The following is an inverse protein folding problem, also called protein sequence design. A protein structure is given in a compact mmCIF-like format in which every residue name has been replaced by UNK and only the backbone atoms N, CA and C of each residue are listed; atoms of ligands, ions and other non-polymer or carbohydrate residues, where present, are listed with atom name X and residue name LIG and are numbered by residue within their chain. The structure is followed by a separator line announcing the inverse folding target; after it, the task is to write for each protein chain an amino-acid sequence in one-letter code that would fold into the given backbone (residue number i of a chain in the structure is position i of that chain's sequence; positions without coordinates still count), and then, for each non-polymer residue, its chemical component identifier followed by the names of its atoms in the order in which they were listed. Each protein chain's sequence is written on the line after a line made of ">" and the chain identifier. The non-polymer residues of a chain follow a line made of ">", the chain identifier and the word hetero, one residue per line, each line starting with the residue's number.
data_IF_125142681229
#
_entry.id   IF_125142681229
#
_cell.length_a   1.000
_cell.length_b   1.000
_cell.length_c   1.000
_cell.angle_alpha   90.00
_cell.angle_beta   90.00
_cell.angle_gamma   90.00
#
_symmetry.space_group_name_H-M   'P 1'
#
loop_
_entity.id
_entity.type
_entity.pdbx_description
1 polymer ?
#
# COMPACT_ATOMS: atom_id res chain seq x y z
N UNK A 1 -4.36 24.43 4.81
CA UNK A 1 -4.58 24.11 3.45
C UNK A 1 -3.51 23.06 3.11
N UNK A 2 -3.67 22.55 3.01
CA UNK A 2 -1.88 20.95 3.22
C UNK A 2 -1.25 21.74 1.85
N UNK A 3 -1.53 21.32 0.66
CA UNK A 3 -1.34 21.37 -0.59
C UNK A 3 -2.61 22.67 -1.22
N UNK A 4 -1.97 23.14 -2.47
CA UNK A 4 -2.98 24.21 -3.08
C UNK A 4 -3.71 23.19 -4.08
N UNK A 5 -5.26 23.60 -4.07
CA UNK A 5 -6.36 22.56 -4.78
C UNK A 5 -6.03 22.70 -6.18
N UNK A 6 -5.74 21.51 -6.87
CA UNK A 6 -5.55 21.39 -8.14
C UNK A 6 -6.36 19.67 -8.69
N UNK A 7 -7.77 20.28 -8.58
CA UNK A 7 -9.02 19.42 -9.32
C UNK A 7 -8.64 20.15 -10.84
N UNK A 8 -8.54 18.64 -11.79
CA UNK A 8 -8.99 19.14 -13.35
C UNK A 8 -10.10 19.88 -13.38
N UNK A 9 -10.36 21.01 -14.01
CA UNK A 9 -11.46 21.86 -14.81
C UNK A 9 -12.63 20.56 -15.63
N UNK A 10 -11.74 19.60 -16.26
CA UNK A 10 -11.87 18.38 -17.29
C UNK A 10 -11.53 17.50 -16.91
N UNK A 11 -12.34 16.35 -16.51
CA UNK A 11 -11.94 15.09 -16.04
C UNK A 11 -10.81 14.36 -16.92
N UNK A 12 -9.47 14.01 -16.55
CA UNK A 12 -8.49 13.87 -17.83
C UNK A 12 -8.90 12.28 -18.52
N UNK A 13 -8.57 12.52 -19.52
CA UNK A 13 -8.43 11.00 -20.88
C UNK A 13 -7.58 9.73 -19.85
N UNK A 14 -6.39 10.29 -19.48
CA UNK A 14 -4.81 9.68 -19.35
C UNK A 14 -4.70 9.28 -18.09
N UNK A 15 -4.38 8.44 -17.87
CA UNK A 15 -4.14 7.98 -15.84
C UNK A 15 -2.61 8.90 -15.93
N UNK A 16 -2.18 8.97 -17.06
CA UNK A 16 -0.48 9.51 -16.61
C UNK A 16 -1.36 11.04 -16.31
N UNK A 17 -2.19 11.98 -16.22
CA UNK A 17 -2.25 13.08 -16.03
C UNK A 17 -3.26 13.56 -14.96
N UNK A 18 -3.18 12.70 -14.44
CA UNK A 18 -3.83 12.54 -13.21
C UNK A 18 -3.31 13.49 -11.87
N UNK A 19 -4.45 14.25 -11.30
CA UNK A 19 -3.85 14.93 -10.14
C UNK A 19 -4.90 14.33 -9.30
N UNK A 20 -4.18 14.69 -7.72
CA UNK A 20 -5.14 14.32 -6.91
C UNK A 20 -6.40 14.61 -6.63
N UNK A 21 -7.26 15.25 -7.03
CA UNK A 21 -8.66 16.05 -7.25
C UNK A 21 -9.38 15.24 -8.67
N UNK A 22 -8.60 14.57 -9.36
CA UNK A 22 -9.32 13.93 -10.50
C UNK A 22 -9.60 12.37 -10.04
N UNK A 23 -9.03 12.11 -8.65
CA UNK A 23 -9.49 10.64 -8.27
C UNK A 23 -11.02 10.34 -7.29
N UNK A 24 -11.80 9.89 -8.20
CA UNK A 24 -13.26 9.63 -7.59
C UNK A 24 -13.50 8.37 -6.66
N UNK A 25 -12.44 7.08 -7.02
CA UNK A 25 -12.95 6.03 -5.99
C UNK A 25 -11.57 5.72 -5.52
N UNK A 26 -11.67 5.23 -4.19
CA UNK A 26 -10.41 4.48 -3.70
C UNK A 26 -10.34 3.21 -3.16
N UNK A 27 -9.93 1.74 -3.56
CA UNK A 27 -9.88 0.83 -2.74
C UNK A 27 -8.96 0.00 -2.69
N UNK A 28 -8.51 -0.97 -2.32
CA UNK A 28 -7.64 -1.29 -1.38
C UNK A 28 -7.48 -2.73 -1.26
N UNK A 29 -6.40 -3.61 -1.53
CA UNK A 29 -6.56 -5.39 -1.43
C UNK A 29 -5.22 -5.28 -0.34
N UNK A 30 -5.29 -6.67 0.36
CA UNK A 30 -3.97 -6.93 1.06
C UNK A 30 -4.36 -7.49 2.36
N UNK A 31 -3.37 -7.69 3.30
CA UNK A 31 -3.89 -8.34 4.49
C UNK A 31 -3.93 -7.46 5.46
N UNK A 32 -3.94 -8.08 6.45
CA UNK A 32 -4.00 -6.97 8.25
C UNK A 32 -3.74 -6.02 7.91
N UNK A 33 -2.78 -5.88 7.53
CA UNK A 33 -1.84 -4.35 7.55
C UNK A 33 -2.42 -3.36 6.49
N UNK A 34 -3.30 -3.93 5.76
CA UNK A 34 -4.74 -2.77 4.86
C UNK A 34 -5.82 -2.90 5.44
N UNK A 35 -6.15 -4.05 6.01
CA UNK A 35 -7.11 -3.83 7.30
C UNK A 35 -7.36 -3.15 8.48
N UNK A 36 -6.10 -2.59 8.61
CA UNK A 36 -5.80 -1.47 9.73
C UNK A 36 -5.84 -2.77 11.49
N UNK A 37 -5.37 -3.92 11.39
CA UNK A 37 -5.89 -4.93 12.56
C UNK A 37 -5.43 -4.12 13.67
N UNK A 38 -5.81 -4.03 15.06
CA UNK A 38 -5.35 -3.06 15.69
C UNK A 38 -4.92 -1.89 16.00
N UNK A 39 -5.20 -1.43 15.17
CA UNK A 39 -4.59 0.18 14.96
C UNK A 39 -5.18 1.65 15.95
N UNK A 40 -6.45 0.96 16.34
CA UNK A 40 -6.88 1.82 17.41
C UNK A 40 -6.71 1.16 19.14
N UNK A 41 -6.31 0.29 19.25
CA UNK A 41 -6.52 -0.58 19.96
C UNK A 41 -5.42 -0.70 20.99
N UNK A 42 -5.84 -0.47 22.37
CA UNK A 42 -4.60 -0.17 23.48
C UNK A 42 -3.67 -1.18 24.09
N UNK A 43 -4.46 -2.89 23.60
CA UNK A 43 -4.24 -4.00 23.56
C UNK A 43 -3.81 -5.09 23.20
N UNK A 44 -3.25 -6.19 22.92
CA UNK A 44 -2.46 -7.05 21.85
C UNK A 44 -4.13 -7.68 21.46
N UNK A 45 -4.72 -8.23 22.22
CA UNK A 45 -5.83 -9.13 21.30
C UNK A 45 -6.51 -8.05 20.37
N UNK A 46 -6.66 -6.61 21.16
CA UNK A 46 -7.49 -5.92 19.78
C UNK A 46 -6.80 -5.97 18.17
N UNK A 47 -5.37 -6.94 18.44
CA UNK A 47 -5.26 -6.99 16.98
C UNK A 47 -6.31 -7.63 15.90
N UNK A 48 -7.80 -8.44 16.59
CA UNK A 48 -8.02 -9.11 16.07
C UNK A 48 -9.56 -8.04 15.48
N UNK A 49 -9.43 -7.13 16.23
CA UNK A 49 -10.34 -5.42 15.57
C UNK A 49 -9.56 -5.00 14.12
N UNK A 50 -10.35 -5.23 13.31
CA UNK A 50 -10.39 -4.22 12.17
C UNK A 50 -10.49 -2.87 12.17
N UNK A 51 -10.00 -1.66 12.18
CA UNK A 51 -9.72 -0.42 12.19
C UNK A 51 -9.83 0.19 11.04
N UNK A 52 -10.64 0.00 10.13
CA UNK A 52 -10.67 -0.01 8.35
C UNK A 52 -10.67 1.63 8.28
N UNK A 53 -11.53 2.05 9.18
CA UNK A 53 -11.60 3.63 8.70
C UNK A 53 -10.30 4.06 8.96
N UNK A 54 -9.42 3.78 9.78
CA UNK A 54 -8.02 4.73 9.93
C UNK A 54 -6.75 3.98 9.33
N UNK A 55 -7.08 3.09 8.13
CA UNK A 55 -6.60 2.81 7.75
C UNK A 55 -5.50 3.32 6.77
N UNK A 56 -3.76 3.18 6.41
CA UNK A 56 -3.17 4.03 5.84
C UNK A 56 -3.20 4.45 4.39
N UNK A 57 -3.57 4.04 3.63
CA UNK A 57 -4.01 3.36 2.46
C UNK A 57 -5.51 3.64 2.15
N UNK A 58 -6.45 2.85 3.00
CA UNK A 58 -8.18 2.71 2.53
C UNK A 58 -9.21 3.47 3.63
N UNK A 59 -8.64 4.07 4.50
CA UNK A 59 -9.21 4.54 5.95
C UNK A 59 -9.55 6.22 5.34
N UNK A 60 -11.00 6.25 5.46
CA UNK A 60 -11.20 7.90 5.58
C UNK A 60 -12.35 8.15 6.14
N UNK A 61 -11.94 7.95 7.46
CA UNK A 61 -12.80 7.94 8.51
C UNK A 61 -12.45 9.90 8.82
N UNK A 62 -13.15 10.11 9.48
CA UNK A 62 -12.89 11.70 9.84
C UNK A 62 -12.28 12.75 8.50
N UNK A 63 -11.08 13.29 9.33
CA UNK A 63 -10.01 14.09 8.45
C UNK A 63 -8.43 13.58 8.45
N UNK A 64 -7.53 14.17 7.47
CA UNK A 64 -6.44 14.23 7.48
C UNK A 64 -5.98 14.88 8.83
N UNK A 65 -6.43 15.64 9.63
CA UNK A 65 -5.68 16.11 10.86
C UNK A 65 -6.04 15.05 12.13
N UNK A 66 -7.03 14.53 11.68
CA UNK A 66 -7.22 13.47 13.04
C UNK A 66 -6.82 12.31 12.53
N UNK A 67 -6.76 11.63 11.35
CA UNK A 67 -6.04 10.15 10.70
C UNK A 67 -5.46 10.81 9.45
N UNK A 68 -4.21 10.70 9.30
CA UNK A 68 -3.80 10.91 8.37
C UNK A 68 -3.22 9.75 7.48
N UNK A 69 -4.01 9.65 6.47
CA UNK A 69 -4.86 8.49 5.30
C UNK A 69 -4.72 9.10 3.99
N UNK A 70 -4.33 8.45 2.99
CA UNK A 70 -4.22 8.61 1.75
C UNK A 70 -5.89 8.90 1.27
N UNK A 71 -7.25 8.33 1.43
CA UNK A 71 -8.28 9.12 1.30
C UNK A 71 -8.73 10.08 2.33
N UNK A 72 -7.97 10.49 3.51
CA UNK A 72 -7.76 11.70 4.25
C UNK A 72 -7.21 12.57 3.75
N UNK A 73 -6.32 12.56 2.63
CA UNK A 73 -5.32 13.32 1.81
C UNK A 73 -6.18 14.08 0.61
N UNK A 74 -6.51 12.36 -0.41
CA UNK A 74 -7.56 13.13 -0.95
C UNK A 74 -8.88 13.62 -1.05
N UNK A 75 -9.34 13.12 -0.09
CA UNK A 75 -10.54 14.50 0.51
C UNK A 75 -10.21 16.32 -0.04
N UNK A 76 -9.25 16.22 0.46
CA UNK A 76 -8.62 18.07 0.35
C UNK A 76 -8.96 18.65 -1.00
N UNK A 77 -8.67 17.63 -1.85
CA UNK A 77 -8.86 18.02 -3.58
C UNK A 77 -9.99 17.47 -4.19
N UNK A 78 -10.58 16.05 -3.77
CA UNK A 78 -12.03 15.91 -4.23
C UNK A 78 -12.61 15.37 -2.71
N UNK A 79 -13.81 15.95 -2.75
CA UNK A 79 -15.10 16.02 -1.41
C UNK A 79 -15.35 15.11 -1.47
N UNK A 80 -16.09 14.66 -3.04
CA UNK A 80 -16.83 13.23 -3.69
C UNK A 80 -15.97 12.28 -3.77
N UNK A 81 -14.69 12.56 -3.03
CA UNK A 81 -14.22 10.77 -3.26
C UNK A 81 -15.28 10.08 -2.15
N UNK A 82 -15.19 8.51 -2.73
CA UNK A 82 -15.59 7.21 -2.51
C UNK A 82 -14.70 6.07 -2.43
N UNK A 83 -15.86 5.05 -1.78
CA UNK A 83 -15.04 3.64 -1.79
C UNK A 83 -14.02 3.07 -0.67
N UNK A 84 -13.64 4.43 0.50
CA UNK A 84 -12.61 4.24 1.33
C UNK A 84 -13.84 3.71 2.66
N UNK A 85 -13.15 2.98 3.25
CA UNK A 85 -13.57 2.29 4.53
C UNK A 85 -13.73 3.34 5.43
N UNK A 86 -14.62 3.27 6.99
CA UNK A 86 -15.29 4.12 7.73
C UNK A 86 -15.14 3.35 9.16
N UNK A 87 -14.75 3.62 10.64
CA UNK A 87 -15.08 2.88 11.67
C UNK A 87 -14.33 1.57 11.80
N UNK A 88 -14.77 0.73 12.92
CA UNK A 88 -14.41 -0.56 13.15
C UNK A 88 -15.42 -1.41 12.11
N UNK A 89 -14.78 -2.83 11.56
CA UNK A 89 -15.80 -3.31 10.93
C UNK A 89 -14.97 -4.32 9.83
N UNK A 90 -15.16 -5.89 10.15
CA UNK A 90 -14.89 -7.12 9.29
C UNK A 90 -15.15 -6.62 8.27
N UNK A 91 -14.23 -7.47 7.15
CA UNK A 91 -14.88 -7.52 5.95
C UNK A 91 -15.85 -7.54 5.01
N UNK A 92 -16.79 -8.19 5.73
CA UNK A 92 -18.45 -7.97 5.20
C UNK A 92 -18.68 -7.26 5.56
N UNK A 93 -18.55 -6.03 6.85
CA UNK A 93 -18.99 -5.09 6.87
C UNK A 93 -19.31 -4.17 5.87
N UNK A 94 -20.56 -3.51 5.97
CA UNK A 94 -20.94 -2.42 4.88
C UNK A 94 -19.85 -1.37 5.09
N UNK A 95 -19.05 -1.00 6.34
CA UNK A 95 -18.11 0.06 6.77
C UNK A 95 -16.84 -0.37 5.78
N UNK A 96 -16.50 -1.09 5.33
CA UNK A 96 -15.28 -1.94 4.90
C UNK A 96 -15.49 -1.36 3.47
N UNK A 97 -16.69 -1.15 2.63
CA UNK A 97 -16.47 -0.72 1.41
C UNK A 97 -15.45 -1.28 0.33
N UNK A 98 -14.90 -0.23 -0.16
CA UNK A 98 -13.96 -1.22 -1.10
C UNK A 98 -12.29 -1.52 -0.57
N UNK A 99 -12.28 -1.36 0.79
CA UNK A 99 -10.81 -1.95 1.47
C UNK A 99 -11.97 -3.39 1.47
N UNK A 100 -10.82 -4.47 0.49
CA UNK A 100 -10.87 -5.31 0.44
C UNK A 100 -10.06 -6.07 1.28
N UNK A 101 -9.20 -5.95 1.92
CA UNK A 101 -8.07 -6.54 2.54
C UNK A 101 -8.39 -7.64 3.30
N UNK A 102 -8.38 -9.01 3.35
CA UNK A 102 -8.29 -9.76 4.73
C UNK A 102 -7.08 -9.91 5.35
N UNK A 103 -7.55 -10.24 6.94
CA UNK A 103 -6.36 -10.26 7.69
C UNK A 103 -4.93 -11.45 7.35
N UNK A 104 -5.92 -12.58 7.20
CA UNK A 104 -5.04 -14.02 6.83
C UNK A 104 -4.68 -13.74 5.30
N UNK A 105 -4.56 -13.50 4.49
CA UNK A 105 -4.68 -13.25 3.14
C UNK A 105 -3.62 -13.32 2.76
N UNK A 106 -2.41 -13.93 2.20
CA UNK A 106 -1.51 -13.99 1.06
C UNK A 106 -1.54 -13.42 -0.35
N UNK A 107 -0.52 -13.63 -0.89
CA UNK A 107 -0.64 -12.83 -2.10
C UNK A 107 -1.83 -14.25 -3.32
N UNK A 108 -1.52 -15.43 -3.40
CA UNK A 108 -2.15 -16.37 -3.06
C UNK A 108 -3.74 -15.70 -3.47
N UNK A 109 -4.24 -15.04 -2.84
CA UNK A 109 -5.57 -14.40 -2.59
C UNK A 109 -5.57 -13.23 -3.68
N UNK A 110 -5.12 -12.64 -3.65
CA UNK A 110 -4.94 -11.15 -4.76
C UNK A 110 -6.08 -11.10 -5.96
N UNK A 111 -6.07 -12.52 -6.36
CA UNK A 111 -6.87 -11.95 -7.72
C UNK A 111 -8.55 -12.81 -7.19
N UNK A 112 -8.46 -12.95 -5.98
CA UNK A 112 -9.70 -13.36 -5.29
C UNK A 112 -10.27 -12.04 -4.74
N UNK A 113 -9.29 -11.21 -3.95
CA UNK A 113 -10.20 -9.77 -3.29
C UNK A 113 -9.89 -9.22 -4.76
N UNK A 114 -9.17 -9.15 -5.50
CA UNK A 114 -9.80 -8.51 -7.13
C UNK A 114 -11.22 -8.33 -7.70
N UNK A 115 -11.35 -9.92 -7.70
CA UNK A 115 -12.80 -10.12 -8.26
C UNK A 115 -13.65 -9.55 -7.29
N UNK A 116 -13.78 -9.46 -5.96
CA UNK A 116 -14.68 -9.21 -4.91
C UNK A 116 -14.40 -7.27 -5.11
N UNK A 117 -13.53 -7.01 -5.38
CA UNK A 117 -12.99 -5.18 -5.69
C UNK A 117 -14.12 -4.56 -7.08
N UNK A 118 -13.79 -5.87 -7.99
CA UNK A 118 -14.32 -5.20 -9.18
C UNK A 118 -15.90 -5.49 -9.15
N UNK A 119 -16.45 -6.68 -8.54
CA UNK A 119 -17.72 -7.07 -7.85
C UNK A 119 -18.77 -5.71 -7.33
N UNK A 120 -17.99 -5.10 -6.25
CA UNK A 120 -18.27 -4.02 -5.45
C UNK A 120 -18.41 -3.57 -6.14
N UNK A 121 -17.45 -2.46 -7.16
CA UNK A 121 -17.06 -1.21 -7.85
C UNK A 121 -18.66 -1.51 -9.06
N UNK A 122 -19.12 -2.93 -9.35
CA UNK A 122 -20.05 -3.15 -10.64
C UNK A 122 -21.39 -3.09 -10.22
N UNK A 123 -21.42 -3.17 -8.50
CA UNK A 123 -22.89 -3.05 -7.74
C UNK A 123 -22.97 -1.96 -7.15
N UNK A 124 -21.93 -0.82 -6.99
CA UNK A 124 -22.33 0.33 -6.18
C UNK A 124 -22.62 1.56 -7.04
N UNK A 125 -24.11 2.02 -7.54
CA UNK A 125 -24.78 2.75 -8.53
C UNK A 125 -24.28 4.06 -8.16
N UNK A 126 -23.03 4.38 -7.36
CA UNK A 126 -22.40 5.65 -7.08
C UNK A 126 -21.20 5.75 -8.08
N UNK A 127 -21.03 4.82 -8.51
CA UNK A 127 -19.59 4.44 -9.47
C UNK A 127 -20.01 4.26 -11.00
N UNK A 128 -19.59 5.15 -11.72
CA UNK A 128 -19.48 4.80 -13.00
C UNK A 128 -17.78 4.57 -13.31
N UNK A 129 -18.42 3.08 -13.75
CA UNK A 129 -16.67 2.27 -13.89
C UNK A 129 -16.14 2.63 -14.96
N UNK A 130 -16.94 3.34 -16.33
CA UNK A 130 -16.34 3.97 -17.34
C UNK A 130 -15.98 5.27 -17.26
N UNK A 131 -16.38 6.23 -16.12
CA UNK A 131 -16.31 7.51 -16.17
C UNK A 131 -15.33 7.94 -14.80
N UNK A 132 -15.52 7.28 -14.04
CA UNK A 132 -14.93 7.96 -12.33
C UNK A 132 -13.41 7.16 -12.72
N UNK A 133 -12.12 8.04 -12.43
CA UNK A 133 -11.13 7.29 -12.25
C UNK A 133 -11.01 6.63 -10.47
N UNK A 134 -10.24 5.33 -10.39
CA UNK A 134 -9.90 5.08 -9.66
C UNK A 134 -8.44 4.55 -9.43
N UNK A 135 -8.37 4.56 -7.66
CA UNK A 135 -6.78 4.41 -6.98
C UNK A 135 -7.10 3.24 -6.27
N UNK A 136 -6.43 2.52 -6.67
CA UNK A 136 -6.44 1.20 -5.93
C UNK A 136 -4.65 0.79 -5.60
N UNK A 137 -5.03 0.40 -4.02
CA UNK A 137 -3.54 0.39 -3.89
C UNK A 137 -3.78 -1.41 -2.98
N UNK A 138 -2.63 -1.81 -3.41
CA UNK A 138 -2.16 -3.58 -3.60
C UNK A 138 -0.98 -3.64 -1.96
N UNK A 139 -1.36 -4.59 -1.39
CA UNK A 139 -0.07 -4.74 -0.35
C UNK A 139 -0.37 -6.21 0.21
N UNK A 140 0.81 -7.05 0.03
CA UNK A 140 0.33 -8.41 0.08
C UNK A 140 1.78 -8.89 0.42
N UNK A 141 2.33 -10.00 1.01
CA UNK A 141 3.74 -10.70 1.12
C UNK A 141 3.98 -11.17 2.59
N UNK A 142 3.50 -10.08 3.46
CA UNK A 142 3.98 -10.22 4.79
C UNK A 142 3.76 -12.10 5.45
N UNK A 143 2.18 -12.11 5.18
CA UNK A 143 1.42 -13.37 5.43
C UNK A 143 2.40 -14.21 4.55
N UNK A 144 2.77 -14.54 3.16
CA UNK A 144 3.71 -15.18 2.65
C UNK A 144 4.53 -15.48 3.29
N UNK A 145 5.44 -14.53 3.58
CA UNK A 145 7.07 -15.12 4.24
C UNK A 145 6.85 -15.25 5.91
N UNK A 146 5.64 -15.19 6.65
CA UNK A 146 5.56 -15.30 7.70
C UNK A 146 4.64 -16.11 8.26
N UNK A 147 4.04 -17.10 7.02
CA UNK A 147 3.40 -18.36 7.54
C UNK A 147 3.90 -19.22 6.53
N UNK A 148 3.46 -18.64 4.70
CA UNK A 148 3.74 -19.60 4.05
C UNK A 148 5.04 -20.33 3.99
N UNK A 149 6.05 -19.77 3.94
CA UNK A 149 7.20 -20.14 3.30
C UNK A 149 8.00 -21.41 3.93
N UNK A 150 7.50 -21.09 5.57
CA UNK A 150 7.95 -22.89 6.48
C UNK A 150 7.46 -23.91 6.16
N UNK A 151 6.34 -23.84 5.39
CA UNK A 151 5.58 -25.03 5.19
C UNK A 151 5.43 -25.19 3.52
N UNK A 152 5.09 -23.96 2.45
CA UNK A 152 5.32 -24.61 1.05
C UNK A 152 6.32 -23.63 0.52
N UNK A 153 7.46 -23.16 0.50
CA UNK A 153 8.68 -22.52 -0.18
C UNK A 153 8.49 -22.87 -1.51
N UNK A 154 8.09 -23.55 -2.43
CA UNK A 154 7.79 -23.50 -3.43
C UNK A 154 6.54 -22.90 -3.90
N UNK A 155 5.56 -23.33 -3.59
CA UNK A 155 4.31 -22.54 -3.80
C UNK A 155 4.51 -20.72 -3.08
N UNK A 156 5.62 -20.46 -1.84
CA UNK A 156 5.63 -18.79 -1.80
C UNK A 156 6.96 -18.39 -2.38
N UNK A 157 7.43 -19.03 -3.40
CA UNK A 157 8.93 -18.47 -3.82
C UNK A 157 8.40 -16.87 -4.38
N UNK A 158 9.39 -16.39 -4.77
CA UNK A 158 9.83 -15.12 -5.15
C UNK A 158 8.68 -14.64 -6.50
N UNK A 159 8.75 -15.75 -7.29
CA UNK A 159 8.42 -16.11 -8.66
C UNK A 159 7.04 -15.94 -8.78
N UNK A 160 6.38 -17.38 -7.25
CA UNK A 160 5.11 -17.36 -7.49
C UNK A 160 4.52 -16.15 -7.34
N UNK A 161 5.19 -15.59 -6.05
CA UNK A 161 4.61 -14.20 -5.78
C UNK A 161 4.58 -13.10 -6.43
N UNK A 162 5.40 -13.09 -7.52
CA UNK A 162 5.23 -11.97 -8.42
C UNK A 162 3.95 -12.51 -9.41
N UNK A 163 3.96 -13.82 -9.86
CA UNK A 163 2.84 -14.69 -10.61
C UNK A 163 1.54 -14.31 -9.87
N UNK A 164 1.40 -14.50 -8.90
CA UNK A 164 -0.04 -14.55 -8.36
C UNK A 164 -0.81 -12.71 -8.03
N UNK A 165 0.29 -12.06 -7.84
CA UNK A 165 0.02 -10.32 -8.52
C UNK A 165 0.35 -10.05 -10.20
N UNK A 166 0.43 -10.57 -10.48
CA UNK A 166 0.51 -10.50 -12.30
C UNK A 166 -1.31 -11.09 -12.87
N UNK A 167 -1.81 -11.69 -11.92
CA UNK A 167 -2.64 -12.15 -12.24
C UNK A 167 -4.14 -11.55 -12.00
N UNK A 168 -3.75 -10.72 -10.83
CA UNK A 168 -4.69 -10.32 -9.99
C UNK A 168 -4.62 -8.64 -10.92
N UNK A 169 -3.80 -8.34 -11.20
CA UNK A 169 -3.19 -7.13 -11.99
C UNK A 169 -3.94 -7.51 -13.48
N UNK A 170 -3.58 -8.21 -14.07
CA UNK A 170 -4.28 -8.53 -15.33
C UNK A 170 -5.65 -8.51 -15.48
N UNK A 171 -6.35 -9.31 -14.30
CA UNK A 171 -7.86 -9.24 -13.76
C UNK A 171 -8.13 -7.85 -13.75
N UNK A 172 -7.40 -7.39 -12.98
CA UNK A 172 -8.00 -4.88 -12.43
C UNK A 172 -8.12 -4.83 -14.20
N UNK A 173 -6.88 -4.73 -14.99
CA UNK A 173 -6.59 -4.38 -16.25
C UNK A 173 -8.17 -4.58 -16.88
N UNK A 174 -8.05 -5.65 -17.42
CA UNK A 174 -9.06 -6.25 -18.23
C UNK A 174 -10.79 -5.75 -17.51
N UNK A 175 -11.24 -5.75 -16.45
CA UNK A 175 -11.88 -5.38 -15.72
C UNK A 175 -12.30 -3.42 -14.91
N UNK A 176 -11.49 -3.37 -14.76
CA UNK A 176 -11.19 -1.78 -14.31
C UNK A 176 -10.64 -1.02 -14.86
N UNK A 177 -11.48 -0.40 -16.42
CA UNK A 177 -11.15 0.82 -17.01
C UNK A 177 -10.24 1.98 -15.88
N UNK A 178 -10.21 2.84 -16.33
CA UNK A 178 -9.76 4.46 -15.76
C UNK A 178 -8.97 3.84 -14.49
N UNK A 179 -7.93 3.00 -14.22
CA UNK A 179 -7.48 2.58 -13.15
C UNK A 179 -6.34 3.39 -12.84
N UNK A 180 -5.82 3.71 -12.04
CA UNK A 180 -4.34 3.65 -11.56
C UNK A 180 -4.14 2.85 -10.32
N UNK A 181 -2.97 1.82 -10.55
CA UNK A 181 -2.49 1.10 -9.24
C UNK A 181 -1.34 1.29 -8.87
N UNK A 182 -1.20 1.44 -7.45
CA UNK A 182 -0.35 1.49 -6.65
C UNK A 182 -0.19 0.07 -6.04
N UNK A 183 1.17 -0.38 -6.35
CA UNK A 183 1.63 -1.55 -6.08
C UNK A 183 2.28 -1.30 -5.18
N UNK A 184 2.34 -1.69 -3.90
CA UNK A 184 3.35 -1.87 -2.53
C UNK A 184 4.01 -3.08 -2.52
N UNK A 185 5.45 -3.19 -2.45
CA UNK A 185 5.87 -4.19 -2.00
C UNK A 185 6.56 -4.95 -0.85
N UNK A 186 6.05 -6.18 -0.63
CA UNK A 186 6.47 -6.66 0.78
C UNK A 186 7.05 -5.67 1.66
N UNK A 187 6.50 -5.67 3.04
CA UNK A 187 7.04 -5.42 3.85
C UNK A 187 8.48 -6.30 4.42
N UNK A 188 9.90 -6.00 4.87
CA UNK A 188 10.60 -6.90 5.29
C UNK A 188 10.28 -7.39 6.65
N UNK A 189 9.84 -8.54 7.37
CA UNK A 189 8.57 -8.96 8.52
C UNK A 189 9.45 -8.82 9.62
N UNK A 190 10.78 -8.70 9.55
CA UNK A 190 11.89 -8.48 10.62
C UNK A 190 11.83 -7.35 11.26
N UNK A 191 11.59 -6.17 10.40
CA UNK A 191 10.51 -4.91 11.39
C UNK A 191 10.48 -5.46 13.10
N UNK A 192 9.56 -6.84 12.98
CA UNK A 192 8.74 -7.10 14.47
C UNK A 192 10.41 -7.66 15.36
N UNK A 193 11.34 -7.98 14.81
CA UNK A 193 12.52 -8.30 15.77
C UNK A 193 13.41 -7.43 15.92
N UNK A 194 12.99 -6.45 15.17
CA UNK A 194 14.11 -5.31 15.99
C UNK A 194 13.39 -4.02 16.59
N UNK A 195 11.89 -4.70 16.98
CA UNK A 195 11.44 -3.42 17.78
C UNK A 195 11.66 -3.92 19.39
N UNK A 196 11.20 -3.34 20.45
CA UNK A 196 11.39 -3.44 21.55
C UNK A 196 10.06 -4.45 22.00
N UNK A 197 10.78 -5.95 22.24
CA UNK A 197 9.44 -7.21 22.42
C UNK A 197 8.97 -7.22 24.16
N UNK A 198 7.56 -6.45 24.47
CA UNK A 198 6.91 -7.08 25.62
C UNK A 198 6.72 -8.60 25.72
N UNK A 199 6.18 -8.89 26.90
CA UNK A 199 5.85 -10.44 27.17
C UNK A 199 4.39 -10.17 26.29
N UNK A 200 3.78 -9.71 26.05
CA UNK A 200 3.06 -10.02 24.85
C UNK A 200 3.21 -10.09 23.37
N UNK A 201 3.91 -9.11 23.40
CA UNK A 201 4.79 -9.69 21.64
C UNK A 201 5.85 -10.90 21.67
N UNK A 202 5.72 -11.21 22.43
CA UNK A 202 6.69 -12.97 22.86
C UNK A 202 5.95 -13.50 22.42
N UNK A 203 4.49 -13.55 22.73
CA UNK A 203 2.96 -14.37 23.48
C UNK A 203 2.77 -14.12 21.83
N UNK A 204 2.54 -13.48 21.08
CA UNK A 204 1.53 -13.46 19.88
C UNK A 204 2.18 -13.61 18.57
N UNK A 205 3.29 -12.88 18.69
CA UNK A 205 4.54 -12.61 17.35
C UNK A 205 4.67 -14.16 16.82
N UNK A 206 4.41 -15.78 17.45
CA UNK A 206 4.21 -17.04 17.32
C UNK A 206 3.03 -16.91 16.08
N UNK A 207 2.40 -16.39 16.58
CA UNK A 207 0.66 -16.60 15.38
C UNK A 207 0.74 -15.61 14.68
N UNK A 208 1.44 -14.79 14.70
CA UNK A 208 1.24 -13.89 13.20
C UNK A 208 2.34 -14.20 12.39
N UNK A 209 3.67 -14.36 12.50
CA UNK A 209 4.82 -15.26 11.86
C UNK A 209 5.62 -15.89 12.58
N UNK A 210 5.05 -17.35 12.61
CA UNK A 210 5.21 -18.42 12.66
C UNK A 210 6.56 -18.98 12.38
N UNK A 211 6.64 -18.91 10.62
CA UNK A 211 7.93 -19.17 10.05
C UNK A 211 9.74 -17.93 10.80
N UNK A 212 9.11 -16.88 11.56
CA UNK A 212 10.33 -16.34 12.11
C UNK A 212 10.56 -17.04 13.45
N UNK A 213 10.09 -18.11 13.93
CA UNK A 213 10.45 -18.52 14.78
C UNK A 213 11.06 -20.32 14.74
N UNK A 214 11.72 -20.62 13.53
CA UNK A 214 11.90 -21.47 13.10
C UNK A 214 12.82 -21.68 12.20
N UNK A 215 13.73 -23.37 13.07
CA UNK A 215 14.76 -23.36 12.35
C UNK A 215 16.05 -22.44 13.21
N UNK A 216 17.20 -22.72 11.85
CA UNK A 216 18.20 -21.36 11.88
C UNK A 216 18.22 -20.61 11.33
N UNK A 217 18.95 -19.41 12.31
CA UNK A 217 18.56 -17.79 11.38
C UNK A 217 17.40 -17.83 10.75
N UNK A 218 16.66 -17.74 11.12
CA UNK A 218 14.68 -17.29 10.24
C UNK A 218 14.59 -16.30 9.58
N UNK A 219 15.35 -15.16 11.03
CA UNK A 219 15.76 -13.79 10.55
C UNK A 219 16.23 -13.08 9.23
N UNK A 220 17.41 -13.73 9.13
CA UNK A 220 17.75 -13.79 7.93
C UNK A 220 17.36 -14.28 6.45
N UNK A 221 16.67 -15.24 7.10
CA UNK A 221 16.07 -16.04 5.87
C UNK A 221 14.82 -15.10 5.11
N UNK A 222 13.79 -14.43 6.44
CA UNK A 222 12.89 -13.68 5.80
C UNK A 222 13.34 -12.31 5.27
N UNK A 223 14.11 -11.89 5.88
CA UNK A 223 14.84 -10.34 5.56
C UNK A 223 15.32 -10.95 3.94
N UNK A 224 16.25 -11.88 3.49
CA UNK A 224 16.23 -12.12 2.36
C UNK A 224 14.93 -12.27 1.32
N UNK A 225 14.34 -13.01 1.66
CA UNK A 225 12.95 -13.57 1.10
C UNK A 225 12.22 -12.21 0.63
N UNK A 226 12.35 -11.31 1.33
CA UNK A 226 11.38 -9.44 1.60
C UNK A 226 12.47 -8.99 0.35
N UNK A 227 13.59 -8.91 0.03
CA UNK A 227 14.05 -8.01 -0.60
C UNK A 227 13.70 -8.92 -2.15
N UNK A 228 14.09 -10.99 -2.34
CA UNK A 228 13.70 -11.15 -3.56
C UNK A 228 12.29 -11.13 -3.86
N UNK A 229 11.21 -10.69 -2.97
CA UNK A 229 9.82 -10.34 -3.41
C UNK A 229 9.46 -8.92 -4.01
N UNK A 230 10.51 -7.63 -3.09
CA UNK A 230 10.65 -7.00 -3.88
C UNK A 230 11.21 -6.49 -5.51
N UNK A 231 12.61 -7.44 -5.60
CA UNK A 231 12.98 -7.45 -6.84
C UNK A 231 12.29 -8.04 -7.49
N UNK A 232 11.54 -9.22 -7.25
CA UNK A 232 10.44 -9.91 -8.23
C UNK A 232 9.28 -8.65 -8.80
N UNK A 233 8.75 -8.04 -7.59
CA UNK A 233 8.01 -6.97 -8.13
C UNK A 233 8.38 -5.72 -9.28
N UNK A 234 9.30 -5.38 -8.99
CA UNK A 234 10.41 -4.54 -9.72
C UNK A 234 10.59 -4.82 -11.19
N UNK A 235 11.21 -6.08 -11.22
CA UNK A 235 10.74 -7.03 -12.58
C UNK A 235 9.74 -7.25 -13.15
N UNK A 236 8.49 -7.34 -12.51
CA UNK A 236 6.78 -7.35 -13.21
C UNK A 236 7.33 -6.08 -14.12
N UNK A 237 7.31 -5.58 -13.06
CA UNK A 237 6.60 -4.02 -13.47
C UNK A 237 7.64 -3.27 -14.54
N UNK A 238 8.58 -3.36 -14.26
CA UNK A 238 9.32 -2.41 -15.11
C UNK A 238 9.97 -3.27 -17.05
N UNK A 239 8.53 -4.43 -16.84
CA UNK A 239 8.49 -4.91 -18.45
C UNK A 239 7.60 -3.45 -19.09
N UNK A 240 6.61 -2.86 -18.83
CA UNK A 240 6.30 -1.45 -19.30
C UNK A 240 4.68 -2.16 -19.47
N UNK A 241 4.58 -3.31 -19.20
CA UNK A 241 3.21 -4.26 -19.70
C UNK A 241 1.94 -3.33 -19.41
N UNK A 242 1.88 -2.56 -18.37
CA UNK A 242 0.59 -1.54 -17.90
C UNK A 242 0.62 -0.66 -18.14
N UNK A 243 1.70 0.22 -19.27
CA UNK A 243 2.34 1.66 -19.50
C UNK A 243 1.32 1.32 -20.88
N UNK A 244 1.31 0.77 -21.42
CA UNK A 244 0.72 0.61 -22.91
C UNK A 244 -1.28 1.34 -23.18
N UNK A 245 -1.43 1.93 -22.31
CA UNK A 245 -2.95 2.74 -22.37
C UNK A 245 -2.43 3.83 -21.74
N UNK A 246 -3.60 4.60 -22.07
CA UNK A 246 -3.80 5.83 -21.45
C UNK A 246 -4.96 5.42 -19.85
N UNK A 247 -5.31 4.70 -19.98
CA UNK A 247 -7.13 4.12 -19.19
C UNK A 247 -6.39 3.68 -18.02
N UNK A 248 -5.23 2.34 -18.11
CA UNK A 248 -4.85 1.74 -16.43
C UNK A 248 -2.85 1.95 -16.81
N UNK A 249 -2.60 1.94 -15.77
CA UNK A 249 -1.32 1.60 -14.87
C UNK A 249 -1.17 1.36 -13.74
N UNK A 250 0.41 1.11 -13.70
CA UNK A 250 0.54 0.03 -11.95
C UNK A 250 1.96 1.06 -12.08
N UNK A 251 2.25 1.44 -10.82
CA UNK A 251 2.82 2.03 -10.09
C UNK A 251 3.77 1.48 -9.02
N UNK A 252 4.60 0.98 -8.87
CA UNK A 252 5.60 0.42 -7.84
C UNK A 252 5.88 1.82 -7.00
N UNK A 253 5.50 1.60 -5.43
CA UNK A 253 5.11 2.45 -4.55
C UNK A 253 6.48 2.26 -3.22
N UNK A 254 7.78 2.00 -3.45
CA UNK A 254 9.25 1.32 -2.90
C UNK A 254 9.28 1.68 -1.77
N UNK A 255 8.41 2.85 -0.84
CA UNK A 255 9.02 3.27 0.54
C UNK A 255 8.44 2.35 1.28
N UNK A 256 8.27 0.56 1.02
CA UNK A 256 8.33 -0.24 2.05
C UNK A 256 10.13 -0.76 2.47
N UNK A 257 10.91 -0.84 1.37
CA UNK A 257 12.22 -1.19 1.61
C UNK A 257 12.92 -0.23 2.28
N UNK A 258 12.44 1.21 3.12
CA UNK A 258 12.90 1.93 4.37
C UNK A 258 12.86 0.57 5.59
N UNK A 259 11.68 -0.23 5.42
CA UNK A 259 11.78 -1.10 6.68
C UNK A 259 13.18 -2.33 6.37
N UNK A 260 13.48 -2.53 5.30
CA UNK A 260 14.85 -3.63 5.25
C UNK A 260 15.74 -3.77 6.04
N UNK A 261 16.15 -4.56 6.57
CA UNK A 261 17.40 -4.68 7.46
C UNK A 261 18.46 -4.54 6.63
N UNK A 262 19.59 -4.01 6.95
CA UNK A 262 20.84 -3.71 5.96
C UNK A 262 21.62 -4.95 6.00
N UNK A 263 21.80 -5.08 4.38
CA UNK A 263 22.55 -6.35 4.11
C UNK A 263 21.88 -7.94 4.20
N UNK A 264 20.30 -7.71 4.42
CA UNK A 264 19.60 -8.64 4.78
C UNK A 264 20.01 -9.17 6.43
N UNK A 265 20.65 -8.66 7.59
CA UNK A 265 20.99 -8.86 8.68
C UNK A 265 20.39 -7.96 9.92
N UNK A 266 19.17 -8.99 10.09
CA UNK A 266 18.25 -8.31 11.29
C UNK A 266 19.05 -7.66 12.68
N UNK A 267 19.66 -8.54 12.88
CA UNK A 267 20.48 -8.73 14.13
C UNK A 267 21.59 -7.39 14.81
N UNK A 268 21.54 -7.20 13.39
CA UNK A 268 23.08 -5.99 13.60
C UNK A 268 22.04 -4.48 13.05
N UNK A 269 20.85 -5.04 12.58
CA UNK A 269 20.40 -3.34 12.43
C UNK A 269 20.06 -2.57 13.55
N UNK A 270 19.74 -1.39 13.46
CA UNK A 270 18.96 -0.30 14.52
C UNK A 270 17.81 -0.55 14.69
N UNK A 271 17.56 -0.95 16.06
CA UNK A 271 16.06 -0.81 16.70
C UNK A 271 15.14 -0.11 16.12
N UNK A 272 14.16 -0.37 16.00
CA UNK A 272 13.14 0.12 15.28
C UNK A 272 11.96 0.53 16.37
N UNK A 273 11.24 1.67 16.13
CA UNK A 273 10.45 2.77 17.26
C UNK A 273 9.59 2.04 17.55
N UNK A 274 9.32 1.23 18.80
CA UNK A 274 7.91 0.95 19.13
C UNK A 274 6.67 1.26 18.72
N UNK A 275 6.57 2.63 19.13
CA UNK A 275 5.17 3.41 18.93
C UNK A 275 4.78 3.80 17.27
N UNK A 276 5.65 2.81 16.34
CA UNK A 276 5.46 2.58 14.95
C UNK A 276 4.02 0.90 14.91
N UNK A 277 4.17 0.48 16.04
CA UNK A 277 3.58 -0.83 15.90
C UNK A 277 2.87 -0.83 17.14
N UNK A 278 1.93 -2.19 17.05
CA UNK A 278 0.74 -2.15 17.95
C UNK A 278 1.58 -3.22 19.10
N UNK A 279 1.01 -3.24 20.35
CA UNK A 279 1.11 -4.80 21.37
C UNK A 279 1.71 -5.85 21.08
N UNK A 280 1.58 -6.24 19.36
CA UNK A 280 1.99 -7.33 19.33
C UNK A 280 3.43 -7.61 18.50
N UNK A 281 3.81 -6.37 18.30
CA UNK A 281 5.29 -6.00 17.45
C UNK A 281 5.16 -6.75 15.69
N UNK A 282 3.39 -6.81 15.27
CA UNK A 282 3.70 -7.25 13.92
C UNK A 282 2.86 -5.75 13.72
N UNK A 283 1.50 -5.51 13.69
CA UNK A 283 0.93 -4.23 13.18
C UNK A 283 0.97 -3.18 13.12
N UNK A 284 0.72 -2.51 12.20
CA UNK A 284 1.02 -0.87 12.97
C UNK A 284 -0.28 -0.60 13.44
N UNK A 285 0.79 0.98 14.62
CA UNK A 285 -0.24 1.91 15.58
C UNK A 285 -0.92 2.41 14.67
N UNK A 286 -1.96 3.34 14.92
CA UNK A 286 -1.97 4.72 14.54
C UNK A 286 -1.08 5.35 13.99
N UNK A 287 -0.19 5.34 14.56
CA UNK A 287 1.13 6.71 14.51
C UNK A 287 1.87 5.68 12.95
N UNK A 288 2.18 4.36 12.97
CA UNK A 288 2.51 3.51 12.05
C UNK A 288 1.76 3.55 10.70
N UNK A 289 0.54 3.21 11.11
CA UNK A 289 -0.64 3.81 9.80
C UNK A 289 -0.31 5.14 9.07
N UNK A 290 -0.44 6.36 9.81
CA UNK A 290 0.04 7.68 9.58
C UNK A 290 1.52 8.12 8.88
N UNK A 291 2.56 6.89 9.56
CA UNK A 291 3.73 7.20 8.83
C UNK A 291 3.93 6.87 7.51
N UNK A 292 3.50 5.49 7.07
CA UNK A 292 3.01 4.84 5.90
C UNK A 292 1.91 5.17 5.09
N UNK A 293 1.05 5.97 5.69
CA UNK A 293 0.32 6.78 4.41
C UNK A 293 1.02 7.94 4.04
N UNK A 294 2.04 8.77 4.63
CA UNK A 294 3.14 10.00 4.46
C UNK A 294 3.86 9.09 3.42
N UNK A 295 4.25 8.14 4.04
CA UNK A 295 5.51 7.65 2.86
C UNK A 295 4.82 7.22 1.91
N UNK A 296 3.25 6.43 1.65
CA UNK A 296 3.06 6.57 0.23
C UNK A 296 2.12 7.84 -0.47
N UNK A 297 2.18 8.52 0.06
CA UNK A 297 1.79 9.76 -0.55
C UNK A 297 2.84 10.63 -1.21
N UNK A 298 4.06 10.58 -0.95
CA UNK A 298 5.22 11.28 -1.03
C UNK A 298 5.60 10.35 -2.48
N UNK A 299 5.75 9.01 -2.27
CA UNK A 299 5.97 8.40 -3.27
C UNK A 299 5.17 8.45 -4.44
N UNK A 300 3.93 8.75 -4.54
CA UNK A 300 3.21 8.90 -5.82
C UNK A 300 3.55 10.65 -6.42
N UNK A 301 4.07 11.41 -5.51
CA UNK A 301 4.17 12.86 -6.02
C UNK A 301 5.92 12.43 -6.43
N UNK A 302 6.95 12.10 -6.41
CA UNK A 302 8.40 11.37 -6.82
C UNK A 302 7.90 10.75 -8.38
N UNK A 303 9.10 10.87 -8.90
CA UNK A 303 8.89 10.24 -10.63
C UNK A 303 9.58 8.88 -9.83
N UNK A 304 9.04 8.16 -10.94
CA UNK A 304 9.55 6.66 -11.04
C UNK A 304 11.26 6.80 -11.14
N UNK A 305 11.90 5.86 -10.38
CA UNK A 305 13.10 5.53 -10.39
C UNK A 305 14.32 6.65 -9.62
N UNK A 306 13.16 7.50 -9.06
CA UNK A 306 14.03 8.20 -7.92
C UNK A 306 13.00 8.82 -6.93
N UNK A 307 12.52 7.56 -6.34
CA UNK A 307 11.23 7.62 -4.84
C UNK A 307 12.09 7.22 -4.00
N UNK A 308 11.56 7.95 -2.49
CA UNK A 308 11.91 7.54 -1.48
C UNK A 308 12.14 6.20 -1.24
N UNK A 309 13.30 5.64 -0.88
CA UNK A 309 12.86 4.26 -0.47
C UNK A 309 13.63 3.48 0.74
N UNK A 310 15.17 4.70 1.25
CA UNK A 310 15.55 4.48 2.56
C UNK A 310 15.70 5.72 3.68
N UNK A 311 14.59 6.53 3.56
CA UNK A 311 14.57 7.47 4.93
C UNK A 311 13.04 7.56 5.48
N UNK A 312 13.27 7.98 6.68
CA UNK A 312 12.13 8.06 7.65
C UNK A 312 12.07 9.20 7.69
N UNK A 313 10.53 9.77 7.26
CA UNK A 313 10.18 11.30 7.55
C UNK A 313 9.33 10.85 9.25
N UNK A 314 9.42 11.95 9.92
CA UNK A 314 8.53 12.14 11.23
C UNK A 314 7.04 11.87 10.38
N UNK A 315 5.99 11.69 10.84
CA UNK A 315 4.18 11.74 10.27
C UNK A 315 4.64 13.51 10.01
N UNK A 316 4.00 13.68 8.84
CA UNK A 316 4.15 15.54 8.60
C UNK A 316 5.36 15.97 8.67
N UNK A 317 6.54 15.19 8.69
CA UNK A 317 7.95 15.97 8.51
C UNK A 317 8.15 16.51 6.92
N UNK A 318 7.65 15.99 5.67
CA UNK A 318 7.60 16.19 4.51
C UNK A 318 6.09 15.90 3.98
N UNK A 319 5.65 16.43 3.55
CA UNK A 319 4.62 16.10 2.31
C UNK A 319 3.87 16.59 1.04
N UNK A 320 5.07 16.19 0.16
CA UNK A 320 5.32 16.46 -1.51
C UNK A 320 3.60 16.93 -1.94
N UNK A 321 3.61 18.29 -2.19
CA UNK A 321 2.56 19.00 -3.29
C UNK A 321 2.93 18.58 -4.50
N UNK A 322 1.90 18.79 -5.46
CA UNK A 322 1.75 18.68 -6.95
C UNK A 322 2.15 20.42 -6.88
N UNK A 323 2.74 20.63 -8.23
CA UNK A 323 2.98 21.88 -8.94
C UNK A 323 2.36 22.23 -9.71
N UNK A 324 2.22 23.13 -10.46
CA UNK A 324 2.38 23.78 -12.07
C UNK A 324 3.45 23.29 -12.30
N UNK A 325 4.38 22.83 -12.28
CA UNK A 325 5.38 22.00 -13.61
C UNK A 325 5.27 20.87 -13.24
N UNK A 326 4.75 20.13 -12.44
CA UNK A 326 4.66 18.60 -11.96
C UNK A 326 3.50 18.64 -11.08
N UNK A 327 1.64 18.64 -12.03
CA UNK A 327 0.79 19.02 -10.92
C UNK A 327 0.11 17.48 -10.81
N UNK A 328 0.74 16.37 -12.05
CA UNK A 328 0.28 14.71 -11.80
C UNK A 328 1.20 13.79 -10.89
N UNK A 329 -0.04 12.69 -10.60
CA UNK A 329 0.62 11.64 -10.32
C UNK A 329 1.58 10.85 -10.94
N UNK A 330 3.10 10.82 -10.52
CA UNK A 330 4.01 9.97 -11.31
C UNK A 330 3.57 8.63 -11.19
N UNK A 331 3.89 8.42 -13.25
CA UNK A 331 3.86 7.14 -13.15
C UNK A 331 5.01 7.10 -14.02
N UNK A 332 4.87 5.62 -14.48
CA UNK A 332 6.54 5.28 -15.68
C UNK A 332 6.48 6.24 -16.71
N UNK A 333 5.76 6.28 -17.58
CA UNK A 333 5.07 7.45 -18.63
C UNK A 333 5.53 9.12 -18.53
N UNK A 334 5.00 9.41 -17.58
CA UNK A 334 5.18 11.06 -17.32
C UNK A 334 6.49 11.33 -16.26
N UNK A 335 6.94 10.49 -15.71
CA UNK A 335 8.24 9.79 -15.37
C UNK A 335 9.64 10.09 -16.80
N UNK A 336 9.45 9.75 -17.56
CA UNK A 336 10.37 9.50 -18.55
C UNK A 336 10.44 11.38 -19.00
N UNK A 337 8.90 11.83 -19.08
CA UNK A 337 9.23 13.10 -19.85
C UNK A 337 9.63 14.13 -18.54
N UNK A 338 9.54 14.43 -17.21
CA UNK A 338 10.04 14.63 -16.62
C UNK A 338 11.97 14.94 -16.15
N UNK A 339 12.17 13.84 -16.61
CA UNK A 339 13.20 13.81 -16.26
C UNK A 339 14.40 14.40 -18.06
N UNK A 340 13.37 14.48 -19.30
CA UNK A 340 14.13 14.77 -20.77
C UNK A 340 13.47 16.49 -20.36
N UNK A 341 12.29 16.99 -19.95
CA UNK A 341 12.05 18.22 -19.84
C UNK A 341 11.97 19.10 -18.17
N UNK A 342 12.49 18.53 -17.14
CA UNK A 342 11.93 19.24 -15.79
C UNK A 342 10.46 19.34 -15.38
N UNK A 343 9.96 18.59 -16.37
CA UNK A 343 8.05 19.27 -15.87
C UNK A 343 7.44 17.84 -16.66
N UNK A 344 6.48 17.89 -16.38
CA UNK A 344 5.68 16.61 -16.24
C UNK A 344 4.69 16.89 -17.70
N UNK A 345 4.36 18.24 -17.78
CA UNK A 345 3.64 18.84 -19.36
C UNK A 345 4.22 19.64 -20.05
N UNK A 346 5.70 19.59 -20.08
CA UNK A 346 6.79 19.89 -21.27
C UNK A 346 6.68 21.38 -21.72
N UNK A 347 5.59 21.98 -20.83
CA UNK A 347 5.82 23.69 -20.77
C UNK A 347 7.08 24.07 -20.24
N UNK A 348 7.77 24.36 -20.47
CA UNK A 348 8.91 25.59 -20.20
C UNK A 348 8.80 26.49 -19.57
#
# INVERSE_FOLDING_TARGET
>A
MLCCRLKSQIPPDSVHKLRPGDIDVIGGLGDSLVAASGALEEFAIGTFIEARGVSWCAGGQDSWRKYFTLPNLIKEFNKNLTGYAIGTGEFISSKAKLNVAFPVAATEDALHQAKILVKRIKSNSKIDIKKHWKLITIFFGANDICSGQCYDPKGFSSSRYAWHLRRALDYLKLNLPRTLVNLVPTIDPTVSVRVARSTMCNLLHPLYCACLHQGKRPDIKASKMARQYQQAVNSLISTERYDRSPDFTVVVQPFTEYFNAPNSDPVNAPSFNSHMITYDCFHFSQKGHALVANMLWNNMFQPVGNKSHDRMLRVMEEVVCPTDKNPYIFTNVNSKRYYKTGSQDGAI
#
